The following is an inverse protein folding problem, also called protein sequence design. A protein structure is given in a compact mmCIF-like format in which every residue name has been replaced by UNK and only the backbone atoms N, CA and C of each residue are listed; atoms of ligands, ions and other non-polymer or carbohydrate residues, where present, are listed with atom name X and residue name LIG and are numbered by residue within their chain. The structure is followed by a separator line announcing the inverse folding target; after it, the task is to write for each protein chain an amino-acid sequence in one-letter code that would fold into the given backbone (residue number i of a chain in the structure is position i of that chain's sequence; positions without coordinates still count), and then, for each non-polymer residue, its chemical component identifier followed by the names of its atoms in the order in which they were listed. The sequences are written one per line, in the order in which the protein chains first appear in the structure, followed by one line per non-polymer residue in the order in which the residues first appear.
data_IF_875830968261
#
_entry.id   IF_875830968261
#
_cell.length_a   1.000
_cell.length_b   1.000
_cell.length_c   1.000
_cell.angle_alpha   90.00
_cell.angle_beta   90.00
_cell.angle_gamma   90.00
#
_symmetry.space_group_name_H-M   'P 1'
#
loop_
_entity.id
_entity.type
_entity.pdbx_description
1 polymer ?
#
# COMPACT_ATOMS: atom_id res chain seq x y z
N UNK A 1 3.58 -16.32 -67.16
CA UNK A 1 4.86 -16.57 -67.28
C UNK A 1 5.35 -17.14 -66.31
N UNK A 2 5.87 -18.58 -66.61
CA UNK A 2 6.19 -19.46 -65.49
C UNK A 2 7.82 -19.55 -65.56
N UNK A 3 8.08 -19.01 -63.98
CA UNK A 3 8.98 -18.84 -63.25
C UNK A 3 10.01 -20.55 -62.75
N UNK A 4 10.51 -20.26 -63.15
CA UNK A 4 11.72 -21.38 -63.60
C UNK A 4 11.75 -22.61 -62.05
N UNK A 5 11.48 -23.31 -62.17
CA UNK A 5 11.83 -24.51 -60.47
C UNK A 5 13.27 -24.61 -60.64
N UNK A 6 13.77 -24.61 -61.62
CA UNK A 6 15.28 -25.53 -61.99
C UNK A 6 16.48 -24.68 -61.04
N UNK A 7 16.30 -23.36 -60.94
CA UNK A 7 17.68 -22.93 -60.27
C UNK A 7 17.68 -22.47 -58.62
N UNK A 8 16.44 -23.11 -57.84
CA UNK A 8 16.13 -22.86 -56.75
C UNK A 8 16.60 -24.30 -56.00
N UNK A 9 16.89 -25.51 -56.76
CA UNK A 9 17.22 -27.00 -56.57
C UNK A 9 18.89 -26.74 -56.51
N UNK A 10 19.53 -26.40 -57.11
CA UNK A 10 21.26 -26.01 -57.20
C UNK A 10 21.96 -25.40 -56.09
N UNK A 11 21.09 -24.45 -55.15
CA UNK A 11 21.52 -23.91 -54.21
C UNK A 11 20.69 -24.78 -52.99
N UNK A 12 19.80 -25.61 -53.01
CA UNK A 12 19.54 -26.57 -51.67
C UNK A 12 20.27 -27.72 -51.43
N UNK A 13 20.61 -27.98 -53.09
CA UNK A 13 21.87 -29.31 -52.81
C UNK A 13 23.10 -29.11 -52.53
N UNK A 14 23.78 -27.86 -53.21
CA UNK A 14 24.84 -27.35 -52.04
C UNK A 14 25.35 -27.21 -50.88
N UNK A 15 24.04 -26.39 -50.31
CA UNK A 15 24.39 -26.40 -48.52
C UNK A 15 24.37 -27.51 -47.82
N UNK A 16 23.88 -28.73 -48.01
CA UNK A 16 23.38 -29.91 -47.78
C UNK A 16 23.97 -31.01 -47.86
N UNK A 17 24.61 -31.32 -49.12
CA UNK A 17 25.38 -32.68 -49.36
C UNK A 17 26.15 -32.88 -48.60
N UNK A 18 26.94 -32.08 -47.84
CA UNK A 18 28.62 -32.37 -47.11
C UNK A 18 27.35 -32.58 -45.82
N UNK A 19 26.53 -32.70 -45.20
CA UNK A 19 26.08 -33.07 -44.18
C UNK A 19 24.82 -34.83 -44.01
N UNK A 20 24.88 -35.33 -45.49
CA UNK A 20 24.15 -36.65 -45.34
C UNK A 20 25.05 -38.00 -44.92
N UNK A 21 25.88 -37.35 -43.95
CA UNK A 21 27.15 -38.65 -43.46
C UNK A 21 26.46 -38.34 -42.40
N UNK A 22 26.07 -37.99 -41.45
CA UNK A 22 25.64 -37.91 -39.89
C UNK A 22 24.00 -38.04 -39.73
N UNK A 23 23.45 -39.21 -40.25
CA UNK A 23 22.09 -39.50 -39.81
C UNK A 23 22.40 -40.81 -39.45
N UNK A 24 23.17 -41.03 -38.10
CA UNK A 24 23.42 -42.25 -37.59
C UNK A 24 22.06 -41.61 -36.60
N UNK A 25 21.19 -42.76 -36.87
CA UNK A 25 20.21 -42.96 -36.20
C UNK A 25 20.33 -43.88 -34.41
N UNK A 26 21.93 -42.67 -33.41
CA UNK A 26 22.05 -43.29 -32.54
C UNK A 26 21.02 -43.50 -32.00
N UNK A 27 20.90 -44.95 -31.45
CA UNK A 27 19.53 -45.21 -30.19
C UNK A 27 19.84 -44.28 -28.75
N UNK A 28 19.18 -43.25 -29.08
CA UNK A 28 19.40 -42.37 -27.69
C UNK A 28 19.32 -43.50 -26.61
N UNK A 29 20.35 -43.70 -25.79
CA UNK A 29 19.94 -44.82 -24.65
C UNK A 29 18.90 -44.04 -23.70
N UNK A 30 18.51 -45.29 -23.09
CA UNK A 30 17.03 -44.73 -22.13
C UNK A 30 17.02 -44.00 -20.89
N UNK A 31 18.51 -44.10 -20.81
CA UNK A 31 19.37 -43.52 -19.63
C UNK A 31 18.93 -41.44 -20.14
N UNK A 32 18.62 -40.99 -21.19
CA UNK A 32 18.65 -39.78 -21.53
C UNK A 32 17.78 -39.41 -21.05
N UNK A 33 16.70 -40.11 -21.55
CA UNK A 33 14.98 -40.00 -21.05
C UNK A 33 14.64 -40.29 -19.50
N UNK A 34 15.69 -39.97 -18.94
CA UNK A 34 15.44 -40.66 -17.10
C UNK A 34 16.24 -39.18 -16.34
N UNK A 35 16.94 -38.37 -17.56
CA UNK A 35 17.71 -36.68 -16.92
C UNK A 35 16.36 -35.99 -16.54
N UNK A 36 15.18 -35.67 -17.02
CA UNK A 36 14.48 -34.81 -17.44
C UNK A 36 13.12 -35.15 -16.14
N UNK A 37 13.21 -36.31 -15.56
CA UNK A 37 12.24 -36.34 -14.65
C UNK A 37 12.82 -35.95 -13.06
N UNK A 38 12.17 -34.97 -12.52
CA UNK A 38 12.75 -34.50 -11.87
C UNK A 38 12.97 -35.13 -10.36
N UNK A 39 14.02 -35.19 -9.73
CA UNK A 39 14.70 -35.97 -8.72
C UNK A 39 13.48 -35.39 -7.05
N UNK A 40 12.93 -36.01 -7.12
CA UNK A 40 12.25 -35.69 -5.29
C UNK A 40 13.51 -35.71 -5.05
N UNK A 41 13.76 -34.59 -4.55
CA UNK A 41 14.63 -34.41 -3.35
C UNK A 41 14.36 -34.92 -2.10
N UNK A 42 14.82 -35.58 -1.63
CA UNK A 42 14.00 -36.53 -0.37
C UNK A 42 14.79 -35.61 0.76
N UNK A 43 14.03 -34.81 1.28
CA UNK A 43 13.93 -34.01 2.19
C UNK A 43 14.65 -34.79 3.58
N UNK A 44 15.59 -35.07 3.74
CA UNK A 44 16.46 -35.99 5.02
C UNK A 44 15.90 -35.27 6.45
N UNK A 45 15.02 -36.84 6.98
CA UNK A 45 14.52 -36.74 8.20
C UNK A 45 14.98 -35.51 9.02
N UNK A 46 13.99 -34.73 9.45
CA UNK A 46 14.25 -33.71 10.26
C UNK A 46 14.35 -34.23 11.55
N UNK A 47 15.31 -34.11 12.30
CA UNK A 47 15.38 -34.10 13.63
C UNK A 47 13.91 -33.48 14.75
N UNK A 48 14.06 -34.35 15.45
CA UNK A 48 12.96 -34.01 16.47
C UNK A 48 12.50 -32.75 17.03
N UNK A 49 13.85 -31.58 17.11
CA UNK A 49 13.65 -30.91 18.16
C UNK A 49 13.85 -30.14 17.04
N UNK A 50 14.11 -29.95 15.77
CA UNK A 50 13.79 -28.94 14.40
C UNK A 50 12.42 -28.90 13.94
N UNK A 51 11.87 -30.01 14.31
CA UNK A 51 10.22 -30.29 14.07
C UNK A 51 9.43 -29.37 15.18
N UNK A 52 9.53 -29.48 16.60
CA UNK A 52 8.92 -28.54 17.50
C UNK A 52 9.32 -27.10 17.09
N UNK A 53 10.90 -26.67 16.82
CA UNK A 53 11.09 -25.41 16.86
C UNK A 53 10.04 -24.93 15.21
N UNK A 54 9.56 -25.56 14.27
CA UNK A 54 9.38 -25.14 13.19
C UNK A 54 7.49 -24.99 13.94
N UNK A 55 7.07 -25.33 14.48
CA UNK A 55 5.56 -25.63 14.90
C UNK A 55 5.83 -24.37 15.88
N UNK A 56 6.67 -24.27 16.46
CA UNK A 56 6.37 -22.56 17.74
C UNK A 56 6.48 -21.57 16.47
N UNK A 57 7.83 -21.73 15.50
CA UNK A 57 7.88 -20.14 14.74
C UNK A 57 6.30 -20.43 13.75
N UNK A 58 6.25 -21.14 13.08
CA UNK A 58 4.71 -21.26 12.96
C UNK A 58 3.84 -20.29 13.37
N UNK A 59 3.59 -21.44 14.87
CA UNK A 59 2.67 -20.76 15.61
C UNK A 59 2.52 -19.24 15.98
N UNK A 60 3.85 -18.31 15.93
CA UNK A 60 4.20 -16.98 16.08
C UNK A 60 4.19 -16.25 14.69
N UNK A 61 4.18 -16.71 13.66
CA UNK A 61 3.81 -16.14 12.36
C UNK A 61 2.33 -16.14 12.66
N UNK A 62 1.74 -17.23 12.75
CA UNK A 62 0.17 -17.12 12.69
C UNK A 62 -0.67 -15.84 14.13
N UNK A 63 0.22 -15.99 14.84
CA UNK A 63 -0.01 -15.09 15.74
C UNK A 63 0.37 -13.72 15.50
N UNK A 64 1.46 -13.29 14.68
CA UNK A 64 1.90 -12.62 14.60
C UNK A 64 1.11 -11.31 13.06
N UNK A 65 0.58 -12.75 12.48
CA UNK A 65 0.04 -12.68 11.26
C UNK A 65 -1.60 -11.88 11.67
N UNK A 66 -2.61 -12.80 12.46
CA UNK A 66 -3.61 -12.42 12.96
C UNK A 66 -3.73 -11.18 13.80
N UNK A 67 -2.28 -10.68 14.49
CA UNK A 67 -2.49 -9.38 14.93
C UNK A 67 -2.37 -8.59 13.73
N UNK A 68 -1.66 -8.21 13.24
CA UNK A 68 -1.53 -7.82 12.42
C UNK A 68 -2.87 -7.39 11.28
N UNK A 69 -3.65 -8.01 10.99
CA UNK A 69 -4.98 -8.35 10.14
C UNK A 69 -6.10 -7.39 11.21
N UNK A 70 -5.58 -8.05 12.36
CA UNK A 70 -6.89 -7.59 14.22
C UNK A 70 -6.66 -5.90 14.26
N UNK A 71 -5.12 -5.58 13.67
CA UNK A 71 -4.65 -4.26 13.36
C UNK A 71 -4.62 -3.22 12.62
N UNK A 72 -5.23 -3.92 11.43
CA UNK A 72 -5.52 -3.21 9.85
C UNK A 72 -7.08 -2.59 10.30
N UNK A 73 -7.73 -3.56 11.05
CA UNK A 73 -9.41 -3.81 10.88
C UNK A 73 -9.89 -2.71 12.14
N UNK A 74 -8.85 -2.36 13.28
CA UNK A 74 -8.62 -1.83 13.90
C UNK A 74 -8.78 0.03 13.48
N UNK A 75 -7.73 0.40 12.69
CA UNK A 75 -7.40 1.85 11.63
C UNK A 75 -8.68 1.91 11.57
N UNK A 76 -8.92 0.83 10.25
CA UNK A 76 -10.49 0.97 9.23
C UNK A 76 -11.91 1.66 9.98
N UNK A 77 -11.65 1.09 11.32
CA UNK A 77 -13.04 1.50 12.06
C UNK A 77 -12.43 2.71 13.00
N UNK A 78 -11.73 2.75 13.55
CA UNK A 78 -11.09 4.18 14.29
C UNK A 78 -11.47 5.56 13.22
N UNK A 79 -11.02 5.25 11.85
CA UNK A 79 -11.22 5.88 10.31
C UNK A 79 -12.78 6.40 10.44
N UNK A 80 -13.49 5.19 10.32
CA UNK A 80 -14.64 5.50 10.24
C UNK A 80 -15.70 6.41 11.48
N UNK A 81 -15.09 5.51 12.70
CA UNK A 81 -15.30 6.82 13.73
C UNK A 81 -15.11 7.93 14.10
N UNK A 82 -14.17 8.15 13.15
CA UNK A 82 -13.85 10.06 13.71
C UNK A 82 -15.19 10.36 13.57
N UNK A 83 -15.19 11.81 14.36
CA UNK A 83 -16.11 12.47 14.43
C UNK A 83 -15.87 13.77 13.22
N UNK A 84 -16.83 14.51 12.77
CA UNK A 84 -17.03 15.44 11.52
C UNK A 84 -18.59 16.17 11.90
N UNK A 85 -18.02 17.21 12.71
CA UNK A 85 -19.07 18.32 13.05
C UNK A 85 -19.29 19.55 11.86
N UNK A 86 -20.59 19.57 11.13
CA UNK A 86 -20.77 20.47 10.72
C UNK A 86 -20.86 21.70 10.98
N UNK A 87 -20.28 22.67 10.76
CA UNK A 87 -19.84 24.01 11.73
C UNK A 87 -20.06 24.57 10.68
N UNK A 88 -21.23 25.98 10.66
CA UNK A 88 -21.39 26.95 9.98
C UNK A 88 -20.59 28.26 10.32
N UNK A 89 -19.51 28.85 9.65
CA UNK A 89 -18.92 29.30 9.83
C UNK A 89 -19.15 31.07 10.53
N UNK A 90 -20.19 31.14 9.50
CA UNK A 90 -20.80 32.36 10.02
C UNK A 90 -21.33 32.46 11.72
N UNK A 91 -21.33 31.88 11.90
CA UNK A 91 -21.53 31.78 13.81
C UNK A 91 -20.08 31.41 14.91
N UNK A 92 -19.14 31.28 13.78
CA UNK A 92 -17.93 30.82 14.49
C UNK A 92 -17.85 32.64 14.68
N UNK A 93 -16.86 32.66 16.04
CA UNK A 93 -16.35 33.59 16.78
C UNK A 93 -14.73 33.98 16.65
N UNK A 94 -14.56 35.38 16.97
CA UNK A 94 -12.92 35.20 16.72
C UNK A 94 -12.16 34.50 17.76
N UNK A 95 -11.27 33.82 17.69
CA UNK A 95 -10.26 33.02 18.69
C UNK A 95 -9.55 31.84 18.16
N UNK A 96 -8.85 31.03 19.20
CA UNK A 96 -8.19 30.31 18.81
C UNK A 96 -8.66 28.82 19.82
N UNK A 97 -8.68 27.58 18.51
CA UNK A 97 -9.61 26.60 18.74
C UNK A 97 -8.76 25.53 18.94
N UNK A 98 -8.78 24.87 20.28
CA UNK A 98 -7.89 23.39 20.22
C UNK A 98 -8.74 22.11 19.56
N UNK A 99 -8.02 21.54 18.59
CA UNK A 99 -8.60 20.11 17.95
C UNK A 99 -7.67 19.14 18.48
N UNK A 100 -8.10 18.04 18.66
CA UNK A 100 -7.97 16.48 18.58
C UNK A 100 -8.28 15.39 17.82
N UNK A 101 -8.05 14.58 17.23
CA UNK A 101 -8.12 13.08 16.86
C UNK A 101 -6.97 12.47 17.10
N UNK A 102 -7.97 11.34 16.97
CA UNK A 102 -7.05 9.79 17.30
C UNK A 102 -7.31 8.57 16.54
N UNK A 103 -6.62 7.35 16.34
CA UNK A 103 -6.50 6.56 15.61
C UNK A 103 -5.54 5.18 15.84
N UNK A 104 -5.67 3.98 15.70
CA UNK A 104 -4.76 3.34 16.43
C UNK A 104 -2.90 3.80 15.52
N UNK A 105 -2.94 4.14 14.91
CA UNK A 105 -1.38 4.42 14.70
C UNK A 105 -1.59 5.80 14.10
N UNK A 106 -2.33 7.05 14.22
CA UNK A 106 -1.85 8.82 13.85
C UNK A 106 -2.58 9.24 14.83
N UNK A 107 -2.32 9.96 15.46
CA UNK A 107 -2.78 11.37 16.41
C UNK A 107 -2.87 12.53 16.14
N UNK A 108 -3.69 13.48 16.30
CA UNK A 108 -3.01 14.97 15.30
C UNK A 108 -3.72 15.84 17.00
N UNK A 109 -3.09 16.75 17.60
CA UNK A 109 -3.48 18.47 18.03
C UNK A 109 -3.29 19.60 17.61
N UNK A 110 -3.99 19.87 17.39
CA UNK A 110 -3.67 21.53 16.63
C UNK A 110 -4.37 22.75 17.12
N UNK A 111 -4.05 23.56 16.95
CA UNK A 111 -4.66 24.97 17.18
C UNK A 111 -5.42 25.41 15.95
N UNK A 112 -7.12 26.23 15.41
CA UNK A 112 -7.18 26.81 14.65
C UNK A 112 -7.51 27.83 15.22
N UNK A 113 -7.52 29.01 14.42
CA UNK A 113 -7.04 30.38 14.15
C UNK A 113 -8.34 30.73 13.59
N UNK A 114 -9.36 31.84 13.99
CA UNK A 114 -10.24 32.12 13.02
C UNK A 114 -10.48 33.62 13.48
N UNK A 115 -11.09 34.64 12.40
CA UNK A 115 -10.81 35.78 12.34
C UNK A 115 -12.26 36.60 11.15
N UNK A 116 -13.37 37.07 11.97
CA UNK A 116 -14.14 37.66 10.86
C UNK A 116 -14.50 35.97 10.60
N UNK A 117 -15.34 35.33 11.17
CA UNK A 117 -15.82 33.94 10.56
C UNK A 117 -15.41 33.22 9.27
N UNK A 118 -13.63 33.40 9.43
CA UNK A 118 -12.94 32.72 8.78
C UNK A 118 -11.27 32.16 9.23
N UNK A 119 -11.42 30.89 8.54
CA UNK A 119 -10.18 30.29 9.18
C UNK A 119 -8.82 30.75 8.52
N UNK A 120 -8.44 31.84 9.80
CA UNK A 120 -7.10 32.07 9.74
C UNK A 120 -5.50 31.35 9.45
N UNK A 121 -5.96 30.48 10.67
CA UNK A 121 -4.31 29.68 10.82
C UNK A 121 -4.58 28.39 10.92
N UNK A 122 -4.62 27.19 11.01
CA UNK A 122 -3.94 25.78 11.72
C UNK A 122 -2.58 25.93 12.00
N UNK A 123 -2.31 25.65 12.76
CA UNK A 123 -0.93 25.22 13.95
C UNK A 123 -0.77 23.75 13.97
N UNK A 124 -0.25 23.21 13.61
CA UNK A 124 -0.19 21.47 14.09
C UNK A 124 1.15 21.41 15.37
N UNK A 125 -0.03 21.33 16.77
CA UNK A 125 0.89 21.12 17.90
C UNK A 125 1.52 19.76 17.88
N UNK A 126 1.22 18.53 17.55
CA UNK A 126 1.16 17.19 17.27
C UNK A 126 0.84 16.49 16.25
N UNK A 127 1.93 15.80 15.98
CA UNK A 127 1.46 14.96 14.82
C UNK A 127 2.19 13.51 14.82
N UNK A 128 1.45 12.35 15.69
CA UNK A 128 1.88 11.08 15.88
C UNK A 128 1.59 10.20 14.42
N UNK A 129 2.87 10.35 13.66
CA UNK A 129 2.72 9.45 12.72
C UNK A 129 3.60 8.00 12.21
N UNK A 130 3.11 7.19 11.09
CA UNK A 130 4.17 6.34 10.86
C UNK A 130 4.56 6.41 9.42
N UNK A 131 4.10 7.19 8.69
CA UNK A 131 4.48 7.49 7.20
C UNK A 131 5.09 9.17 6.94
N UNK A 132 5.00 9.96 7.77
CA UNK A 132 5.70 11.26 7.53
C UNK A 132 4.86 12.41 7.34
N UNK A 133 4.88 13.61 7.52
CA UNK A 133 4.18 14.69 6.92
C UNK A 133 3.55 15.00 6.54
N UNK A 134 3.64 14.13 4.92
CA UNK A 134 2.95 14.78 4.07
C UNK A 134 1.83 14.96 3.83
N UNK A 135 0.79 14.33 5.06
CA UNK A 135 -0.64 15.38 4.94
C UNK A 135 -0.59 16.67 5.73
N UNK A 136 0.37 17.44 5.81
CA UNK A 136 -0.02 18.34 6.38
C UNK A 136 -0.10 19.29 5.51
N UNK A 137 0.24 19.76 4.47
CA UNK A 137 -0.07 20.38 3.51
C UNK A 137 -1.73 20.81 3.49
N UNK A 138 -2.81 19.60 4.30
CA UNK A 138 -3.86 20.36 3.61
C UNK A 138 -4.14 21.19 4.57
N UNK A 139 -3.58 21.92 5.59
CA UNK A 139 -3.85 23.30 6.29
C UNK A 139 -3.68 24.00 5.55
N UNK A 140 -3.10 24.03 4.31
CA UNK A 140 -2.91 25.26 3.30
C UNK A 140 -4.49 25.13 2.42
N UNK A 141 -4.80 24.47 2.10
CA UNK A 141 -5.50 24.45 1.06
C UNK A 141 -7.06 24.74 2.22
N UNK A 142 -7.11 23.79 2.87
CA UNK A 142 -8.03 24.09 4.59
C UNK A 142 -8.36 25.63 4.37
N UNK A 143 -7.35 26.77 4.84
CA UNK A 143 -7.40 28.06 5.41
C UNK A 143 -8.16 28.54 4.09
N UNK A 144 -7.27 28.46 2.37
CA UNK A 144 -7.80 28.66 0.97
C UNK A 144 -9.33 28.82 0.97
N UNK A 145 -9.30 27.22 1.55
CA UNK A 145 -10.97 27.52 0.90
C UNK A 145 -12.24 27.94 1.92
N UNK A 146 -11.39 28.01 3.28
CA UNK A 146 -12.11 28.15 4.31
C UNK A 146 -13.39 27.29 4.54
N UNK A 147 -12.52 25.97 4.83
CA UNK A 147 -13.48 24.68 4.77
C UNK A 147 -12.55 23.63 5.52
N UNK A 148 -12.80 22.78 6.68
CA UNK A 148 -12.17 21.77 6.97
C UNK A 148 -12.12 20.58 5.84
N UNK A 149 -13.58 21.01 5.22
CA UNK A 149 -13.73 19.50 3.97
C UNK A 149 -13.25 19.63 2.67
N UNK A 150 -12.12 19.19 2.61
CA UNK A 150 -11.09 19.68 2.05
C UNK A 150 -10.43 18.04 1.49
N UNK A 151 -9.74 18.05 -0.17
CA UNK A 151 -9.57 16.61 -0.37
C UNK A 151 -8.37 16.07 0.54
N UNK A 152 -8.14 14.57 0.20
CA UNK A 152 -7.41 14.27 1.05
C UNK A 152 -6.17 14.17 0.22
N UNK A 153 -4.97 13.84 0.73
CA UNK A 153 -3.43 13.88 0.21
C UNK A 153 -2.98 12.50 -0.14
N UNK A 154 -2.85 12.35 -1.52
CA UNK A 154 -2.67 11.15 -2.63
C UNK A 154 -1.65 10.20 -1.33
N UNK A 155 -1.57 8.94 -0.84
CA UNK A 155 -0.96 8.45 0.20
C UNK A 155 -0.47 8.69 1.41
N UNK A 156 -1.29 9.79 1.78
CA UNK A 156 -1.51 9.95 2.90
C UNK A 156 -2.77 10.46 3.41
N UNK A 157 -3.95 9.62 3.06
CA UNK A 157 -5.51 9.40 2.97
C UNK A 157 -5.64 9.57 4.77
N UNK A 158 -5.30 8.39 5.08
CA UNK A 158 -5.61 8.24 7.03
C UNK A 158 -5.03 9.09 7.81
N UNK A 159 -4.08 10.00 8.02
CA UNK A 159 -3.93 11.17 8.12
C UNK A 159 -3.92 12.61 7.74
N UNK A 160 -5.16 12.67 6.18
CA UNK A 160 -5.35 13.58 6.36
C UNK A 160 -7.18 13.26 6.37
N UNK A 161 -7.69 12.34 6.96
CA UNK A 161 -8.60 12.48 7.57
C UNK A 161 -8.61 12.37 9.12
N UNK A 162 -7.78 12.30 9.70
CA UNK A 162 -7.43 12.59 11.12
C UNK A 162 -7.04 14.12 11.45
N UNK A 163 -6.31 14.94 10.31
CA UNK A 163 -6.64 16.46 10.33
C UNK A 163 -8.04 17.22 10.23
N UNK A 164 -8.43 16.85 9.24
CA UNK A 164 -9.68 16.94 8.93
C UNK A 164 -10.53 16.65 10.47
N UNK A 165 -10.70 15.63 11.08
CA UNK A 165 -11.61 15.95 12.22
C UNK A 165 -11.21 16.29 13.19
N UNK A 166 -9.57 16.08 13.35
CA UNK A 166 -9.28 17.25 14.24
C UNK A 166 -9.80 18.73 13.95
N UNK A 167 -9.40 19.57 12.94
CA UNK A 167 -10.23 20.55 12.57
C UNK A 167 -11.28 20.90 12.46
N UNK A 168 -12.06 20.00 11.91
CA UNK A 168 -13.44 20.27 12.39
C UNK A 168 -14.09 19.91 14.41
N UNK A 169 -13.25 19.42 14.86
CA UNK A 169 -13.39 19.61 16.51
C UNK A 169 -12.82 20.47 16.92
N UNK A 170 -12.12 21.44 16.91
CA UNK A 170 -11.76 22.66 16.79
C UNK A 170 -12.82 23.57 16.64
N UNK A 171 -13.12 23.46 15.27
CA UNK A 171 -14.67 24.43 14.84
C UNK A 171 -15.80 24.69 15.70
N UNK A 172 -15.85 23.13 16.29
CA UNK A 172 -17.02 22.86 16.60
C UNK A 172 -17.28 23.33 17.95
N UNK A 173 -15.69 23.36 18.67
CA UNK A 173 -15.84 24.18 20.26
C UNK A 173 -15.66 25.76 20.07
N UNK A 174 -15.51 26.00 19.11
CA UNK A 174 -15.72 27.49 18.18
C UNK A 174 -17.02 28.34 18.63
N UNK A 175 -18.25 27.76 18.59
CA UNK A 175 -19.78 27.66 18.32
C UNK A 175 -20.27 28.56 19.66
N UNK A 176 -20.68 29.45 20.11
CA UNK A 176 -21.57 29.77 21.33
C UNK A 176 -22.31 28.82 21.22
N UNK A 177 -22.30 28.45 22.86
CA UNK A 177 -23.18 27.86 22.91
C UNK A 177 -24.73 28.82 23.42
N UNK A 178 -26.08 28.55 22.32
CA UNK A 178 -27.24 29.16 22.78
C UNK A 178 -27.90 28.05 23.68
#
# INVERSE_FOLDING_TARGET
MYVNLYEHEETAKNKYDGIRQYCIAEKVPEDYLRGSIGRKSRLAPMKRKTKITLVIAGLIITAMLSMYLSMYTQMERDLESLEFYKTDLNVLEDGIYHGEAETALVKVVLEVEATNHKITGIDILKHDNGMGKKAERITEDMIRMNTYDVDAVSGATSSSQVIKSAVSNALAHGKREQ
#
